data_IF_607275965385
#
_entry.id   IF_607275965385
#
_cell.length_a   1.000
_cell.length_b   1.000
_cell.length_c   1.000
_cell.angle_alpha   90.00
_cell.angle_beta   90.00
_cell.angle_gamma   90.00
#
_symmetry.space_group_name_H-M   'P 1'
#
loop_
_entity.id
_entity.type
_entity.pdbx_description
1 polymer ?
#
# COMPACT_ATOMS: atom_id res chain seq x y z
N UNK A 1 3.97 45.07 -6.90
CA UNK A 1 3.57 44.35 -7.25
C UNK A 1 4.90 43.27 -7.92
N UNK A 2 6.13 43.97 -8.15
CA UNK A 2 7.09 43.38 -8.69
C UNK A 2 7.94 42.04 -7.59
N UNK A 3 7.90 42.69 -6.57
CA UNK A 3 8.43 41.61 -5.26
C UNK A 3 7.15 40.68 -4.93
N UNK A 4 5.76 41.28 -4.95
CA UNK A 4 4.89 39.99 -4.79
C UNK A 4 4.68 38.69 -5.99
N UNK A 5 5.09 39.17 -6.97
CA UNK A 5 4.82 37.99 -8.12
C UNK A 5 6.20 37.02 -7.67
N UNK A 6 7.42 37.45 -7.44
CA UNK A 6 8.00 37.46 -7.06
C UNK A 6 8.17 36.16 -5.76
N UNK A 7 7.49 36.70 -4.80
CA UNK A 7 7.09 36.10 -3.81
C UNK A 7 5.85 35.03 -3.83
N UNK A 8 5.03 34.86 -4.74
CA UNK A 8 4.42 34.35 -5.45
C UNK A 8 4.91 33.37 -5.82
N UNK A 9 5.84 33.57 -6.99
CA UNK A 9 6.60 32.49 -7.46
C UNK A 9 7.10 31.55 -6.62
N UNK A 10 7.99 31.99 -5.56
CA UNK A 10 8.70 31.07 -4.88
C UNK A 10 7.64 30.46 -3.96
N UNK A 11 6.65 31.15 -3.10
CA UNK A 11 5.87 30.04 -3.03
C UNK A 11 4.81 29.13 -3.86
N UNK A 12 4.26 29.61 -4.32
CA UNK A 12 4.29 28.21 -5.79
C UNK A 12 5.28 27.32 -6.01
N UNK A 13 6.43 27.36 -6.42
CA UNK A 13 7.86 26.48 -6.42
C UNK A 13 7.69 26.00 -5.20
N UNK A 14 7.56 26.44 -3.90
CA UNK A 14 8.14 25.79 -2.40
C UNK A 14 6.71 24.53 -2.14
N UNK A 15 5.55 25.09 -2.64
CA UNK A 15 4.46 23.97 -2.58
C UNK A 15 4.61 23.14 -3.56
N UNK A 16 5.30 23.13 -4.65
CA UNK A 16 5.31 22.40 -5.86
C UNK A 16 6.28 21.38 -5.85
N UNK A 17 7.88 21.61 -4.91
CA UNK A 17 8.48 20.78 -4.05
C UNK A 17 7.70 19.39 -2.97
N UNK A 18 7.01 20.38 -1.98
CA UNK A 18 6.73 19.88 -1.14
C UNK A 18 5.90 18.88 -1.48
N UNK A 19 4.87 19.21 -2.66
CA UNK A 19 4.04 18.27 -3.02
C UNK A 19 4.51 17.04 -3.78
N UNK A 20 5.76 17.07 -4.55
CA UNK A 20 6.31 16.34 -5.43
C UNK A 20 6.98 15.51 -4.47
N UNK A 21 7.52 16.02 -3.47
CA UNK A 21 8.01 15.02 -2.33
C UNK A 21 7.03 13.81 -1.29
N UNK A 22 5.59 14.60 -1.20
CA UNK A 22 4.56 13.51 -1.06
C UNK A 22 4.29 12.95 -1.81
N UNK A 23 4.35 12.80 -2.67
CA UNK A 23 4.37 11.84 -4.03
C UNK A 23 5.23 10.74 -3.99
N UNK A 24 6.13 11.15 -3.54
CA UNK A 24 7.72 10.38 -3.79
C UNK A 24 7.09 9.38 -2.24
N UNK A 25 7.26 10.03 -1.37
CA UNK A 25 6.54 9.14 -0.20
C UNK A 25 5.46 8.66 -0.06
N UNK A 26 4.40 8.74 -0.76
CA UNK A 26 3.12 8.16 -1.23
C UNK A 26 3.89 6.61 -2.12
N UNK A 27 4.68 6.62 -3.19
CA UNK A 27 5.04 5.74 -4.13
C UNK A 27 6.33 4.97 -3.25
N UNK A 28 6.76 5.12 -2.30
CA UNK A 28 7.61 4.31 -1.48
C UNK A 28 6.80 3.56 -1.01
N UNK A 29 6.04 4.28 0.01
CA UNK A 29 5.03 2.99 0.93
C UNK A 29 4.02 2.13 0.43
N UNK A 30 3.35 2.57 -1.10
CA UNK A 30 3.17 1.66 -2.05
C UNK A 30 4.07 0.60 -2.32
N UNK A 31 5.19 1.04 -2.69
CA UNK A 31 5.82 -0.03 -3.10
C UNK A 31 6.28 -1.26 -2.42
N UNK A 32 6.90 -0.85 -0.88
CA UNK A 32 7.20 -1.72 0.44
C UNK A 32 5.92 -2.43 0.96
N UNK A 33 4.31 -2.26 0.64
CA UNK A 33 4.04 -2.64 1.36
C UNK A 33 3.40 -3.52 0.26
N UNK A 34 3.30 -3.52 -1.38
CA UNK A 34 3.19 -4.46 -2.53
C UNK A 34 4.45 -5.62 -1.74
N UNK A 35 5.59 -5.37 -1.60
CA UNK A 35 6.32 -6.10 -1.74
C UNK A 35 6.25 -7.31 -0.86
N UNK A 36 5.96 -6.45 1.01
CA UNK A 36 5.42 -7.46 2.01
C UNK A 36 4.41 -8.44 1.47
N UNK A 37 3.48 -7.67 1.27
CA UNK A 37 2.51 -8.87 0.31
C UNK A 37 3.19 -9.73 -0.66
N UNK A 38 3.78 -9.55 -1.55
CA UNK A 38 4.51 -10.71 -2.48
C UNK A 38 5.21 -11.70 -1.26
N UNK A 39 5.95 -11.09 -0.73
CA UNK A 39 6.65 -12.22 0.35
C UNK A 39 5.62 -13.16 1.04
N UNK A 40 4.38 -12.91 1.55
CA UNK A 40 3.51 -13.12 2.12
C UNK A 40 3.10 -14.69 1.18
N UNK A 41 2.47 -14.18 0.17
CA UNK A 41 1.91 -15.07 -0.97
C UNK A 41 3.27 -15.92 -1.12
N UNK A 42 4.32 -15.58 -1.31
CA UNK A 42 5.02 -16.59 -1.51
C UNK A 42 5.66 -17.54 -0.51
N UNK A 43 5.66 -17.46 1.14
CA UNK A 43 5.72 -18.14 1.89
C UNK A 43 4.75 -18.87 1.79
N UNK A 44 3.36 -18.32 1.88
CA UNK A 44 2.57 -19.18 1.30
C UNK A 44 2.59 -20.14 0.47
N UNK A 45 3.35 -20.66 -0.75
CA UNK A 45 3.06 -21.01 -1.74
C UNK A 45 4.85 -22.29 -1.07
N UNK A 46 5.44 -21.57 -0.17
CA UNK A 46 6.59 -22.61 0.23
C UNK A 46 6.31 -23.58 1.15
N UNK A 47 5.22 -23.00 1.71
CA UNK A 47 4.60 -24.28 3.21
C UNK A 47 3.86 -24.63 2.28
N UNK A 48 2.74 -24.32 1.68
CA UNK A 48 2.26 -25.44 0.95
C UNK A 48 2.62 -26.98 0.18
N UNK A 49 3.78 -26.20 -0.67
CA UNK A 49 5.09 -27.39 -1.13
C UNK A 49 5.78 -28.11 -0.22
N UNK A 50 5.60 -27.69 0.78
CA UNK A 50 6.80 -28.35 2.05
C UNK A 50 5.28 -29.16 2.59
N UNK A 51 4.49 -29.42 2.83
CA UNK A 51 3.35 -29.66 3.28
C UNK A 51 3.02 -31.03 2.22
N UNK A 52 2.77 -30.32 0.84
CA UNK A 52 2.56 -31.53 0.01
C UNK A 52 3.73 -32.84 0.24
N UNK A 53 4.80 -32.43 0.19
CA UNK A 53 6.34 -32.88 0.42
C UNK A 53 6.32 -33.70 1.64
N UNK A 54 5.46 -33.38 2.91
CA UNK A 54 5.37 -34.62 4.00
C UNK A 54 4.30 -35.68 3.64
N UNK A 55 3.18 -34.76 3.16
CA UNK A 55 1.92 -35.90 2.89
C UNK A 55 2.61 -37.01 1.96
N UNK A 56 3.66 -36.78 0.76
CA UNK A 56 3.87 -37.79 0.29
C UNK A 56 5.33 -38.73 0.58
N UNK A 57 5.98 -38.06 1.63
CA UNK A 57 6.98 -38.95 2.13
C UNK A 57 6.99 -39.87 3.68
N UNK A 58 5.44 -39.45 4.30
CA UNK A 58 5.04 -39.83 5.59
C UNK A 58 4.08 -40.53 5.69
N UNK A 59 3.26 -40.65 4.67
CA UNK A 59 1.53 -41.50 4.87
C UNK A 59 1.42 -42.29 5.05
N UNK A 60 1.84 -43.68 6.31
CA UNK A 60 1.08 -44.68 6.26
C UNK A 60 -0.48 -45.28 6.42
N UNK A 61 -1.08 -43.92 6.72
CA UNK A 61 -2.37 -44.44 7.27
C UNK A 61 -3.12 -43.44 6.67
N UNK A 62 -4.36 -43.42 6.32
CA UNK A 62 -5.43 -42.89 5.26
C UNK A 62 -6.10 -42.07 6.14
N UNK A 63 -6.04 -41.82 7.42
CA UNK A 63 -7.01 -41.74 8.40
C UNK A 63 -5.74 -39.89 9.12
N UNK A 64 -4.59 -40.16 8.65
CA UNK A 64 -3.59 -38.89 9.04
C UNK A 64 -3.42 -38.22 7.72
N UNK A 65 -3.37 -38.87 6.69
CA UNK A 65 -3.84 -38.30 5.66
C UNK A 65 -5.23 -37.55 4.93
N UNK A 66 -6.30 -37.66 6.06
CA UNK A 66 -6.98 -36.56 5.88
C UNK A 66 -7.68 -35.64 6.54
N UNK A 67 -7.05 -36.15 7.82
CA UNK A 67 -6.93 -34.97 8.91
C UNK A 67 -5.98 -33.90 8.52
N UNK A 68 -4.37 -34.40 8.19
CA UNK A 68 -3.85 -33.50 7.19
C UNK A 68 -4.25 -32.75 6.28
N UNK A 69 -5.21 -33.35 5.00
CA UNK A 69 -6.07 -32.68 4.24
C UNK A 69 -6.65 -31.14 4.52
N UNK A 70 -7.66 -31.89 6.17
CA UNK A 70 -8.21 -30.42 6.32
C UNK A 70 -7.64 -29.70 6.61
N UNK A 71 -6.55 -29.72 7.50
CA UNK A 71 -5.46 -29.03 8.62
C UNK A 71 -5.16 -28.08 7.31
N UNK A 72 -4.69 -28.16 6.17
CA UNK A 72 -3.66 -27.79 4.66
C UNK A 72 -4.96 -26.93 4.07
N UNK A 73 -6.40 -27.22 3.92
CA UNK A 73 -7.69 -26.26 3.64
C UNK A 73 -7.87 -25.61 4.39
N UNK A 74 -7.74 -25.41 5.67
CA UNK A 74 -8.00 -24.74 6.97
C UNK A 74 -7.00 -23.51 6.93
N UNK A 75 -5.86 -23.81 6.72
CA UNK A 75 -4.56 -23.05 6.57
C UNK A 75 -4.18 -22.10 5.31
N UNK A 76 -4.75 -22.73 4.08
CA UNK A 76 -4.62 -22.15 3.04
C UNK A 76 -6.01 -20.96 2.83
N UNK A 77 -6.96 -21.71 3.38
CA UNK A 77 -8.31 -20.92 3.20
C UNK A 77 -8.44 -19.31 4.14
N UNK A 78 -7.68 -19.20 5.39
CA UNK A 78 -7.52 -18.57 6.33
C UNK A 78 -6.38 -17.34 5.53
N UNK A 79 -5.40 -17.94 5.09
CA UNK A 79 -4.28 -17.26 4.44
C UNK A 79 -4.77 -16.55 3.32
N UNK A 80 -5.49 -17.23 2.38
CA UNK A 80 -5.90 -16.68 1.25
C UNK A 80 -6.63 -15.22 1.14
N UNK A 81 -8.05 -15.60 2.73
CA UNK A 81 -8.69 -14.93 2.66
C UNK A 81 -7.88 -13.20 3.57
N UNK A 82 -6.95 -13.39 4.23
CA UNK A 82 -5.67 -12.35 4.80
C UNK A 82 -5.50 -11.60 4.11
N UNK A 83 -4.83 -12.33 2.46
CA UNK A 83 -4.32 -11.48 1.90
C UNK A 83 -5.13 -10.98 0.89
N UNK A 84 -6.17 -11.38 0.51
CA UNK A 84 -7.32 -10.70 0.11
C UNK A 84 -7.67 -9.31 0.70
N UNK A 85 -7.77 -9.59 1.97
CA UNK A 85 -8.38 -8.59 3.24
C UNK A 85 -7.28 -7.55 2.89
N UNK A 86 -5.88 -7.84 3.05
CA UNK A 86 -4.53 -7.13 3.03
C UNK A 86 -4.77 -6.47 1.67
N UNK A 87 -4.90 -7.30 0.30
CA UNK A 87 -4.78 -5.88 -0.63
C UNK A 87 -5.39 -5.15 -0.71
N UNK A 88 -7.10 -5.26 0.17
CA UNK A 88 -8.05 -4.39 -0.46
C UNK A 88 -8.25 -3.23 0.78
N UNK A 89 -7.08 -3.32 1.74
CA UNK A 89 -6.58 -2.17 2.87
C UNK A 89 -5.85 -1.43 2.13
N UNK A 90 -4.93 -2.21 1.53
CA UNK A 90 -3.52 -1.89 0.63
C UNK A 90 -4.25 -0.25 -0.42
N UNK A 91 -5.33 -1.06 -1.19
CA UNK A 91 -6.01 -0.56 -1.86
C UNK A 91 -6.65 0.72 -1.77
N UNK A 92 -7.20 0.88 -1.13
CA UNK A 92 -8.29 1.98 -0.03
C UNK A 92 -7.13 3.15 0.68
N UNK A 93 -6.28 2.55 1.45
CA UNK A 93 -4.83 3.52 1.85
C UNK A 93 -4.57 3.96 0.38
N UNK A 94 -4.35 3.30 -0.48
CA UNK A 94 -3.68 3.86 -1.28
C UNK A 94 -4.40 5.41 -2.32
N UNK A 95 -5.78 4.72 -2.75
CA UNK A 95 -6.84 5.61 -3.07
C UNK A 95 -7.20 6.89 -1.99
N UNK A 96 -7.01 6.34 -0.54
CA UNK A 96 -7.48 7.92 0.28
C UNK A 96 -5.94 8.53 0.04
N UNK A 97 -5.07 8.53 0.27
CA UNK A 97 -3.64 9.00 0.14
C UNK A 97 -3.36 9.72 -1.16
N UNK A 98 -3.63 9.09 -2.47
CA UNK A 98 -3.88 9.84 -3.42
C UNK A 98 -5.19 10.96 -3.89
N UNK A 99 -6.34 10.60 -2.71
CA UNK A 99 -7.10 11.73 -2.67
C UNK A 99 -6.48 12.61 -2.15
N UNK A 100 -6.30 12.38 -0.41
CA UNK A 100 -5.94 13.53 0.40
C UNK A 100 -4.82 14.39 -0.93
N UNK A 101 -3.82 14.16 -1.58
CA UNK A 101 -2.82 14.41 -2.26
C UNK A 101 -3.35 15.32 -3.42
N UNK A 102 -4.58 15.16 -3.91
CA UNK A 102 -5.06 15.55 -5.12
C UNK A 102 -6.05 17.20 -4.38
N UNK A 103 -6.58 16.78 -3.73
CA UNK A 103 -7.31 17.72 -2.58
C UNK A 103 -6.60 18.54 -2.26
N UNK A 104 -4.88 18.62 -1.59
CA UNK A 104 -4.23 19.33 -1.33
C UNK A 104 -3.37 20.88 -2.78
N UNK A 105 -3.57 19.42 -3.51
CA UNK A 105 -2.84 19.93 -4.80
C UNK A 105 -4.09 21.40 -5.33
N UNK A 106 -5.43 20.98 -5.79
CA UNK A 106 -6.55 21.32 -5.89
C UNK A 106 -6.62 22.97 -4.36
N UNK A 107 -6.43 22.76 -3.84
CA UNK A 107 -6.68 23.94 -2.50
C UNK A 107 -5.70 25.01 -3.07
N UNK A 108 -3.89 24.19 -2.99
CA UNK A 108 -3.00 25.11 -3.24
C UNK A 108 -2.98 25.69 -4.62
N UNK A 109 -3.69 25.06 -5.53
CA UNK A 109 -4.10 26.28 -6.52
C UNK A 109 -5.30 26.87 -6.92
N UNK A 110 -6.14 27.00 -5.70
CA UNK A 110 -7.08 27.60 -5.60
C UNK A 110 -7.16 28.77 -4.44
N UNK A 111 -6.12 28.94 -3.82
CA UNK A 111 -5.90 29.88 -2.74
C UNK A 111 -6.04 31.03 -3.32
N UNK A 112 -6.88 32.49 -3.15
CA UNK A 112 -6.60 33.47 -3.57
C UNK A 112 -5.17 34.34 -2.99
N UNK A 113 -4.85 34.82 -3.69
CA UNK A 113 -3.15 36.16 -3.18
C UNK A 113 -3.65 36.33 -1.79
N UNK A 114 -2.87 36.54 -0.98
CA UNK A 114 -2.78 36.77 0.60
C UNK A 114 -2.59 38.80 0.07
N UNK A 115 -3.56 39.15 -0.09
CA UNK A 115 -3.30 40.74 -0.08
C UNK A 115 -3.24 41.21 0.85
N UNK A 116 -1.49 41.28 1.20
CA UNK A 116 -0.99 42.05 2.17
C UNK A 116 -1.85 43.60 2.34
N UNK A 117 -2.32 43.66 4.03
CA UNK A 117 -2.98 44.90 3.86
C UNK A 117 -2.03 45.68 4.12
N UNK A 118 -1.83 46.49 3.44
CA UNK A 118 -1.30 47.85 3.71
C UNK A 118 -1.69 48.28 4.55
N UNK A 119 -0.96 49.08 5.71
CA UNK A 119 -1.21 49.62 6.95
C UNK A 119 -0.96 51.52 6.29
#
# INVERSE_FOLDING_TARGET
MQNEILDQWAMVSRQALESMKELGQINERILTRMTEQQQQILSACLEATSLELQMMGGAKDPKDLLAKQAEVVSQYSNKFVDIVRSTNDLLADCRSELSAWMEKGVAAASAPPKVAKTK
#
